data_IF_526100822076
#
_entry.id   IF_526100822076
#
_cell.length_a   1.000
_cell.length_b   1.000
_cell.length_c   1.000
_cell.angle_alpha   90.00
_cell.angle_beta   90.00
_cell.angle_gamma   90.00
#
_symmetry.space_group_name_H-M   'P 1'
#
loop_
_entity.id
_entity.type
_entity.pdbx_description
1 polymer ?
#
# COMPACT_ATOMS: atom_id res chain seq x y z
N UNK A 1 -19.03 -18.03 2.63
CA UNK A 1 -17.26 -19.07 2.58
C UNK A 1 -16.55 -18.56 3.06
N UNK A 2 -14.93 -19.61 3.94
CA UNK A 2 -14.25 -18.97 4.71
C UNK A 2 -13.35 -18.91 2.90
N UNK A 3 -12.57 -17.91 2.63
CA UNK A 3 -11.60 -18.09 1.84
C UNK A 3 -10.32 -18.28 2.26
N UNK A 4 -9.93 -19.62 2.14
CA UNK A 4 -8.30 -19.56 2.51
C UNK A 4 -7.52 -19.14 1.90
N UNK A 5 -6.84 -18.42 2.93
CA UNK A 5 -5.59 -17.05 2.72
C UNK A 5 -4.45 -18.12 2.82
N UNK A 6 -3.49 -18.20 1.89
CA UNK A 6 -2.59 -19.00 2.25
C UNK A 6 -0.77 -17.91 1.66
N UNK A 7 -0.44 -18.03 3.09
CA UNK A 7 0.93 -16.70 3.07
C UNK A 7 2.12 -17.65 2.49
N UNK A 8 2.81 -17.40 1.71
CA UNK A 8 4.24 -17.79 1.54
C UNK A 8 5.18 -16.29 1.70
N UNK A 9 6.55 -15.98 2.01
CA UNK A 9 7.30 -15.44 2.00
C UNK A 9 8.39 -15.92 0.93
N UNK A 10 7.96 -16.53 -0.06
CA UNK A 10 9.36 -17.08 -1.02
C UNK A 10 9.21 -16.08 -2.07
N UNK A 11 8.43 -15.19 -2.45
CA UNK A 11 8.22 -14.01 -2.68
C UNK A 11 8.80 -12.94 -2.61
N UNK A 12 9.33 -12.82 -1.06
CA UNK A 12 10.62 -11.89 -1.32
C UNK A 12 12.01 -12.61 -0.97
N UNK A 13 11.87 -13.78 -0.75
CA UNK A 13 13.15 -14.83 -0.70
C UNK A 13 13.92 -15.13 -1.68
N UNK A 14 13.18 -15.06 -2.96
CA UNK A 14 14.21 -15.50 -4.41
C UNK A 14 15.13 -15.06 -4.60
N UNK A 15 16.16 -15.90 -4.87
CA UNK A 15 17.91 -15.62 -5.66
C UNK A 15 17.63 -14.58 -6.47
N UNK A 16 18.11 -13.63 -6.49
CA UNK A 16 18.09 -13.13 -8.27
C UNK A 16 19.01 -13.72 -8.95
N UNK A 17 18.58 -14.07 -9.93
CA UNK A 17 18.95 -14.90 -10.98
C UNK A 17 18.51 -15.63 -11.68
N UNK A 18 17.83 -16.82 -11.59
CA UNK A 18 16.90 -17.40 -12.76
C UNK A 18 15.93 -17.54 -12.85
N UNK A 19 15.13 -17.01 -11.98
CA UNK A 19 13.57 -16.23 -12.08
C UNK A 19 13.55 -14.93 -11.51
N UNK A 20 13.76 -13.40 -11.82
CA UNK A 20 13.21 -12.48 -11.70
C UNK A 20 12.25 -12.26 -10.85
N UNK A 21 12.47 -12.60 -9.60
CA UNK A 21 11.22 -12.45 -8.70
C UNK A 21 12.00 -10.80 -7.85
N UNK A 22 12.59 -10.20 -8.81
CA UNK A 22 12.53 -8.71 -8.52
C UNK A 22 11.00 -8.39 -8.55
N UNK A 23 11.11 -6.97 -7.64
CA UNK A 23 9.34 -6.85 -7.77
C UNK A 23 8.60 -6.26 -9.13
N UNK A 24 9.42 -5.95 -10.09
CA UNK A 24 8.92 -5.50 -11.48
C UNK A 24 8.55 -6.78 -12.34
N UNK A 25 8.54 -8.34 -11.57
CA UNK A 25 8.14 -9.14 -12.38
C UNK A 25 6.64 -9.36 -11.48
N UNK A 26 5.51 -9.36 -12.26
CA UNK A 26 4.30 -9.66 -11.65
C UNK A 26 3.95 -11.17 -11.30
N UNK A 27 3.68 -11.07 -9.87
CA UNK A 27 3.13 -12.19 -9.57
C UNK A 27 1.83 -12.73 -9.14
N UNK A 28 1.16 -13.44 -9.56
CA UNK A 28 -0.46 -13.48 -8.96
C UNK A 28 -0.52 -13.42 -7.59
N UNK A 29 0.55 -14.96 -7.22
CA UNK A 29 0.07 -15.09 -5.92
C UNK A 29 0.43 -14.42 -4.70
N UNK A 30 1.18 -13.34 -5.21
CA UNK A 30 1.44 -11.82 -4.37
C UNK A 30 0.42 -11.17 -4.37
N UNK A 31 -0.36 -10.93 -5.61
CA UNK A 31 -1.00 -9.83 -5.75
C UNK A 31 -2.38 -10.69 -4.91
N UNK A 32 -2.80 -12.00 -4.92
CA UNK A 32 -4.03 -12.53 -4.00
C UNK A 32 -3.61 -11.75 -2.72
N UNK A 33 -2.49 -12.38 -2.25
CA UNK A 33 -2.02 -11.91 -1.04
C UNK A 33 -1.70 -11.02 -0.53
N UNK A 34 -1.76 -9.43 -1.13
CA UNK A 34 -1.47 -8.38 -1.24
C UNK A 34 -3.41 -7.63 -1.11
N UNK A 35 -3.95 -8.73 -1.99
CA UNK A 35 -5.59 -7.95 -1.70
C UNK A 35 -6.37 -8.63 -0.83
N UNK A 36 -5.66 -9.94 -0.27
CA UNK A 36 -6.10 -10.14 1.40
C UNK A 36 -5.49 -9.17 2.32
N UNK A 37 -3.98 -8.90 2.79
CA UNK A 37 -3.86 -7.80 3.24
C UNK A 37 -4.61 -6.66 3.35
N UNK A 38 -5.18 -5.82 2.10
CA UNK A 38 -5.70 -5.04 2.26
C UNK A 38 -7.40 -5.17 2.54
N UNK A 39 -8.04 -6.01 2.44
CA UNK A 39 -9.24 -6.38 2.68
C UNK A 39 -9.10 -7.19 4.31
N UNK A 40 -8.28 -7.12 4.71
CA UNK A 40 -8.17 -7.11 6.47
C UNK A 40 -7.64 -5.95 6.79
N UNK A 41 -7.55 -4.81 6.04
CA UNK A 41 -7.09 -3.53 6.61
C UNK A 41 -8.31 -2.73 6.42
N UNK A 42 -9.42 -3.29 5.43
CA UNK A 42 -10.85 -2.56 5.35
C UNK A 42 -11.69 -2.91 6.67
N UNK A 43 -12.38 -1.29 7.04
CA UNK A 43 -13.24 -1.75 7.59
C UNK A 43 -14.46 -2.47 7.43
N UNK A 44 -14.92 -2.99 7.93
CA UNK A 44 -16.31 -3.36 7.71
C UNK A 44 -17.19 -2.80 8.08
N UNK A 45 -18.18 -2.02 7.20
CA UNK A 45 -19.23 -1.01 7.21
C UNK A 45 -20.68 -1.82 7.77
N UNK A 46 -20.30 -1.69 9.40
CA UNK A 46 -21.49 -1.57 10.32
C UNK A 46 -22.07 0.02 10.27
N UNK A 47 -23.19 -0.19 9.93
CA UNK A 47 -24.07 1.78 9.58
C UNK A 47 -23.77 1.95 11.17
N UNK A 48 -23.34 1.56 11.74
CA UNK A 48 -22.65 2.75 13.70
C UNK A 48 -21.33 2.02 13.77
N UNK A 49 -20.19 1.56 13.53
CA UNK A 49 -19.30 1.28 13.65
C UNK A 49 -18.02 1.97 12.68
N UNK A 50 -18.06 3.39 13.03
CA UNK A 50 -17.16 3.72 12.13
C UNK A 50 -15.94 4.01 12.72
N UNK A 51 -15.57 3.46 13.66
CA UNK A 51 -13.91 3.15 14.47
C UNK A 51 -13.83 1.69 13.35
N UNK A 52 -12.52 2.14 12.61
CA UNK A 52 -12.45 1.37 11.90
C UNK A 52 -11.09 0.78 12.56
N UNK A 53 -11.30 -0.50 13.07
CA UNK A 53 -10.37 -1.59 14.12
C UNK A 53 -9.43 -2.18 12.82
N UNK A 54 -8.80 -1.38 13.52
CA UNK A 54 -7.03 -2.35 12.56
C UNK A 54 -6.59 -3.36 13.08
N UNK A 55 -7.72 -4.09 13.95
CA UNK A 55 -7.75 -6.10 14.55
C UNK A 55 -7.72 -6.82 13.42
N UNK A 56 -7.95 -6.71 12.52
CA UNK A 56 -8.11 -7.85 11.21
C UNK A 56 -6.95 -8.07 11.05
N UNK A 57 -6.58 -6.90 10.46
CA UNK A 57 -4.56 -6.71 9.72
C UNK A 57 -3.85 -7.31 10.90
N UNK A 58 -4.03 -6.65 12.23
CA UNK A 58 -3.40 -7.25 13.08
C UNK A 58 -2.96 -8.23 13.50
N UNK A 59 -4.78 -9.39 13.24
CA UNK A 59 -4.26 -10.83 13.46
C UNK A 59 -3.53 -11.43 12.03
N UNK A 60 -4.12 -10.94 10.97
CA UNK A 60 -3.54 -10.88 10.09
C UNK A 60 -2.18 -11.63 9.84
N UNK A 61 -1.47 -10.29 10.30
CA UNK A 61 -0.03 -9.85 10.36
C UNK A 61 1.00 -10.59 11.24
N UNK A 62 0.02 -10.81 12.48
CA UNK A 62 0.64 -11.64 13.13
C UNK A 62 0.62 -13.01 13.12
N UNK A 63 -0.46 -13.72 12.47
CA UNK A 63 -0.46 -15.01 12.03
C UNK A 63 0.17 -15.06 11.01
N UNK A 64 0.89 -14.17 10.09
CA UNK A 64 2.20 -14.39 8.90
C UNK A 64 3.30 -14.06 9.74
N UNK A 65 3.80 -14.14 10.90
CA UNK A 65 5.02 -13.96 11.29
C UNK A 65 5.80 -12.43 11.86
N UNK A 66 4.34 -11.61 11.21
CA UNK A 66 4.88 -10.00 11.04
C UNK A 66 4.92 -9.72 12.70
N UNK A 67 5.72 -8.62 13.42
CA UNK A 67 6.03 -8.13 14.54
C UNK A 67 5.77 -6.60 14.45
N UNK A 68 5.62 -5.81 15.81
CA UNK A 68 6.16 -4.45 15.49
C UNK A 68 4.42 -3.93 14.87
N UNK A 69 2.94 -4.02 15.17
CA UNK A 69 2.09 -3.81 14.67
C UNK A 69 1.70 -2.50 14.64
N UNK A 70 1.68 -1.70 14.30
CA UNK A 70 1.04 0.00 14.17
C UNK A 70 -0.29 0.54 13.22
N UNK A 71 -1.01 0.65 13.39
CA UNK A 71 -1.70 1.68 12.42
C UNK A 71 -1.61 3.57 12.88
N UNK A 72 -1.90 3.98 11.62
CA UNK A 72 -1.60 5.68 12.08
C UNK A 72 -2.98 6.20 12.31
N UNK A 73 -2.74 7.49 12.78
CA UNK A 73 -4.20 8.35 13.53
C UNK A 73 -5.60 8.09 12.49
N UNK A 74 -5.35 8.08 11.20
CA UNK A 74 -6.10 8.10 10.09
C UNK A 74 -6.88 6.97 10.48
N UNK A 75 -6.50 5.59 10.91
CA UNK A 75 -7.37 4.45 11.72
C UNK A 75 -8.50 4.51 12.92
N UNK A 76 -7.71 5.77 13.38
CA UNK A 76 -8.13 5.90 14.78
C UNK A 76 -9.66 6.75 14.83
N UNK A 77 -9.78 7.43 13.48
CA UNK A 77 -10.92 8.51 13.67
C UNK A 77 -11.72 8.16 12.48
N UNK A 78 -13.18 9.03 12.50
CA UNK A 78 -14.20 8.72 10.88
C UNK A 78 -13.04 9.01 9.93
N UNK A 79 -13.21 8.71 8.88
CA UNK A 79 -12.28 8.86 7.67
C UNK A 79 -13.17 10.01 7.00
N UNK A 80 -12.44 11.12 6.96
CA UNK A 80 -12.26 12.49 6.20
C UNK A 80 -11.75 12.61 5.00
N UNK A 81 -12.43 13.75 4.18
CA UNK A 81 -11.24 13.95 2.99
C UNK A 81 -10.16 13.94 3.08
N UNK A 82 -9.51 13.95 4.37
CA UNK A 82 -7.84 14.76 4.36
C UNK A 82 -7.23 13.47 5.56
N UNK A 83 -8.07 12.76 5.56
CA UNK A 83 -7.12 11.61 6.44
C UNK A 83 -7.41 10.60 5.93
N UNK A 84 -6.05 9.26 6.17
CA UNK A 84 -6.06 8.46 5.64
C UNK A 84 -5.21 7.38 6.57
N UNK A 85 -6.09 5.98 6.48
CA UNK A 85 -5.51 4.77 7.56
C UNK A 85 -4.67 4.11 6.98
N UNK A 86 -3.60 4.04 7.50
CA UNK A 86 -2.18 2.80 6.63
C UNK A 86 -1.85 1.97 8.26
N UNK A 87 -1.90 0.91 7.94
CA UNK A 87 -0.84 -0.25 9.12
C UNK A 87 0.61 -0.55 8.63
N UNK A 88 1.11 -0.66 9.59
CA UNK A 88 2.64 -1.30 9.15
C UNK A 88 2.65 -2.45 10.04
N UNK A 89 3.46 -3.77 9.80
CA UNK A 89 4.52 -4.17 10.76
C UNK A 89 5.39 -4.77 10.10
N UNK A 90 6.61 -5.45 10.46
CA UNK A 90 7.81 -5.74 10.04
C UNK A 90 7.88 -7.63 10.29
N UNK A 91 8.92 -8.01 9.68
CA UNK A 91 9.53 -8.92 10.03
C UNK A 91 10.84 -9.33 9.26
N UNK A 92 11.59 -10.39 9.77
CA UNK A 92 13.02 -10.50 9.55
C UNK A 92 13.09 -11.67 8.47
N UNK A 93 13.67 -11.08 7.31
CA UNK A 93 13.97 -12.11 6.04
C UNK A 93 15.62 -12.56 6.22
N UNK A 94 16.29 -13.33 6.04
CA UNK A 94 17.64 -13.77 5.19
C UNK A 94 17.56 -14.45 4.30
N UNK A 95 18.12 -13.71 2.82
CA UNK A 95 18.17 -14.05 1.76
C UNK A 95 20.00 -13.88 1.39
N UNK A 96 20.14 -15.19 0.51
CA UNK A 96 21.74 -15.44 0.26
C UNK A 96 22.74 -14.57 1.46
N UNK A 97 22.00 -15.12 2.41
CA UNK A 97 23.25 -14.78 3.46
C UNK A 97 23.15 -13.31 4.10
N UNK A 98 22.54 -12.38 3.23
CA UNK A 98 22.00 -10.83 3.78
C UNK A 98 20.83 -10.76 4.60
N UNK A 99 20.58 -10.11 5.45
CA UNK A 99 19.46 -9.54 6.24
C UNK A 99 18.83 -8.67 5.98
N UNK A 100 17.23 -8.60 5.74
CA UNK A 100 16.66 -7.89 5.39
C UNK A 100 15.41 -7.72 6.31
N UNK A 101 14.71 -6.61 6.56
CA UNK A 101 13.47 -6.23 7.14
C UNK A 101 12.59 -5.98 6.27
N UNK A 102 11.69 -7.37 6.28
CA UNK A 102 10.59 -7.01 5.40
C UNK A 102 9.23 -5.95 6.19
N UNK A 103 8.84 -4.98 5.04
CA UNK A 103 7.84 -4.05 6.12
C UNK A 103 6.47 -4.57 5.15
N UNK A 104 5.52 -4.86 6.09
CA UNK A 104 4.03 -4.50 5.09
C UNK A 104 3.70 -3.10 5.53
N UNK A 105 2.95 -2.44 4.71
CA UNK A 105 2.30 -0.97 4.51
C UNK A 105 0.80 -1.47 3.82
N UNK A 106 -0.04 -1.57 4.62
CA UNK A 106 -1.43 -1.39 4.07
C UNK A 106 -2.11 -0.08 4.23
N UNK A 107 -2.56 0.52 3.03
CA UNK A 107 -3.09 2.03 3.01
C UNK A 107 -4.66 1.55 2.50
N UNK A 108 -5.31 1.77 3.51
CA UNK A 108 -6.99 1.55 3.48
C UNK A 108 -7.66 2.43 2.31
N UNK A 109 -8.44 1.93 1.83
CA UNK A 109 -9.42 2.52 0.80
C UNK A 109 -10.37 3.44 1.49
N UNK A 110 -11.30 4.47 0.51
CA UNK A 110 -12.34 5.01 1.41
C UNK A 110 -13.36 4.17 0.53
N UNK A 111 -14.41 4.01 1.87
CA UNK A 111 -15.43 3.29 1.66
C UNK A 111 -17.12 3.79 2.08
N UNK A 112 -17.24 5.27 2.37
CA UNK A 112 -18.47 5.81 2.99
C UNK A 112 -18.73 7.15 1.96
N UNK A 113 -20.12 7.35 2.28
CA UNK A 113 -20.58 8.02 1.42
C UNK A 113 -20.11 9.32 1.01
N UNK A 114 -20.00 10.09 2.51
CA UNK A 114 -18.80 11.16 3.00
C UNK A 114 -17.98 11.42 1.79
N UNK A 115 -16.94 10.30 1.52
CA UNK A 115 -15.89 10.57 0.79
C UNK A 115 -15.71 10.65 -0.74
N UNK A 116 -17.27 9.97 -1.21
CA UNK A 116 -17.84 9.89 -1.94
C UNK A 116 -18.19 11.07 -2.92
N UNK A 117 -18.68 12.08 -2.08
CA UNK A 117 -19.89 13.12 -2.37
C UNK A 117 -18.53 14.13 -2.63
N UNK A 118 -17.29 13.79 -2.16
CA UNK A 118 -15.93 14.79 -2.42
C UNK A 118 -15.28 14.30 -3.05
N UNK A 119 -15.25 13.10 -3.87
CA UNK A 119 -14.59 12.23 -4.77
C UNK A 119 -15.19 12.55 -6.41
N UNK A 120 -16.19 12.97 -6.34
CA UNK A 120 -17.06 13.12 -7.48
C UNK A 120 -17.27 14.86 -7.65
N UNK A 121 -16.85 15.68 -7.00
CA UNK A 121 -16.61 16.79 -6.91
C UNK A 121 -15.23 16.72 -7.78
N UNK A 122 -14.87 16.67 -8.78
CA UNK A 122 -13.77 16.65 -9.26
C UNK A 122 -13.00 17.97 -10.26
N UNK A 123 -12.72 18.97 -9.56
CA UNK A 123 -12.20 20.24 -9.94
C UNK A 123 -10.75 19.88 -9.92
N UNK A 124 -10.23 20.37 -11.25
CA UNK A 124 -8.74 20.15 -11.96
C UNK A 124 -7.31 20.17 -11.20
N UNK A 125 -7.96 20.78 -9.93
CA UNK A 125 -6.78 21.22 -8.81
C UNK A 125 -6.77 20.44 -7.40
N UNK A 126 -7.85 20.58 -7.08
CA UNK A 126 -8.36 19.79 -5.58
C UNK A 126 -7.73 18.03 -5.46
N UNK A 127 -8.34 17.55 -6.36
CA UNK A 127 -7.71 15.79 -5.95
C UNK A 127 -6.30 15.19 -6.13
N UNK A 128 -5.42 16.28 -6.98
CA UNK A 128 -3.99 16.07 -6.51
C UNK A 128 -3.72 16.77 -5.35
N UNK A 129 -3.92 17.18 -4.80
CA UNK A 129 -3.33 17.78 -3.22
C UNK A 129 -4.13 17.04 -2.10
N UNK A 130 -5.04 16.39 -2.20
CA UNK A 130 -6.09 15.21 -1.66
C UNK A 130 -4.83 14.37 -1.59
N UNK A 131 -4.45 13.51 -2.52
CA UNK A 131 -4.01 12.29 -2.60
C UNK A 131 -2.10 12.83 -2.49
N UNK A 132 -1.63 14.25 -2.98
CA UNK A 132 -0.20 14.52 -2.12
C UNK A 132 -0.23 14.13 -0.50
N UNK A 133 -1.13 15.15 -0.14
CA UNK A 133 -1.24 15.18 1.33
C UNK A 133 -1.14 14.05 1.76
N UNK A 134 -2.00 12.57 1.66
CA UNK A 134 -2.29 11.67 1.91
C UNK A 134 -1.11 10.86 1.87
N UNK A 135 -0.32 10.73 0.69
CA UNK A 135 1.08 10.26 0.68
C UNK A 135 1.79 10.64 1.30
N UNK A 136 2.00 11.93 1.65
CA UNK A 136 2.75 12.68 2.63
C UNK A 136 2.69 12.26 4.00
N UNK A 137 1.20 12.02 4.64
CA UNK A 137 1.02 11.49 6.18
C UNK A 137 1.24 10.12 6.15
N UNK A 138 0.77 9.18 4.87
CA UNK A 138 1.52 7.66 5.04
C UNK A 138 3.11 7.73 5.50
N UNK A 139 3.58 8.54 4.52
CA UNK A 139 5.27 8.41 4.32
C UNK A 139 6.10 9.01 5.39
N UNK A 140 5.07 10.05 6.00
CA UNK A 140 5.52 10.41 7.77
C UNK A 140 5.46 9.21 8.39
N UNK A 141 4.37 8.74 8.48
CA UNK A 141 3.64 7.50 9.55
C UNK A 141 4.95 6.44 9.32
N UNK A 142 5.31 5.74 8.50
CA UNK A 142 5.90 4.84 7.76
C UNK A 142 7.77 5.48 8.18
N UNK A 143 7.90 6.68 8.17
CA UNK A 143 9.29 7.55 8.97
C UNK A 143 9.82 7.09 10.12
N UNK A 144 8.39 7.13 11.09
CA UNK A 144 8.28 7.54 12.55
C UNK A 144 8.28 6.26 12.67
N UNK A 145 7.56 4.81 11.95
CA UNK A 145 7.50 3.23 12.57
C UNK A 145 9.14 2.67 12.26
N UNK A 146 9.41 3.71 11.32
CA UNK A 146 11.17 2.90 10.93
C UNK A 146 11.99 3.03 12.25
N UNK A 147 11.50 4.82 12.65
CA UNK A 147 12.59 5.11 14.24
C UNK A 147 12.45 4.68 15.07
N UNK A 148 11.20 4.40 15.09
CA UNK A 148 10.30 4.00 16.63
C UNK A 148 10.72 2.56 16.84
N UNK A 149 11.16 1.67 15.29
CA UNK A 149 11.28 0.52 15.95
C UNK A 149 12.64 -0.45 15.42
N UNK A 150 13.10 1.15 15.46
CA UNK A 150 15.04 0.77 15.36
C UNK A 150 15.54 -0.04 13.74
N UNK A 151 14.76 0.02 12.87
CA UNK A 151 15.15 -0.66 11.80
C UNK A 151 16.11 -0.15 11.15
N UNK A 152 17.04 -0.68 10.31
CA UNK A 152 18.31 -0.43 10.03
C UNK A 152 18.43 -1.53 9.02
N UNK A 153 19.71 -0.99 8.05
CA UNK A 153 19.90 -1.81 6.95
C UNK A 153 18.90 -1.95 5.98
N UNK A 154 19.06 -2.80 5.08
CA UNK A 154 18.50 -3.29 4.26
C UNK A 154 17.52 -3.70 4.48
N UNK A 155 15.93 -3.09 3.46
CA UNK A 155 14.66 -3.56 3.65
C UNK A 155 13.93 -3.68 2.35
N UNK A 156 13.21 -4.94 2.52
CA UNK A 156 11.79 -4.96 1.00
C UNK A 156 10.87 -4.25 2.17
N UNK A 157 10.09 -3.55 0.63
CA UNK A 157 8.68 -2.94 1.43
C UNK A 157 7.39 -3.74 0.67
N UNK A 158 6.75 -4.28 1.41
CA UNK A 158 5.53 -4.76 0.68
C UNK A 158 4.53 -3.61 1.05
N UNK A 159 3.90 -2.73 -0.28
CA UNK A 159 2.88 -1.99 -0.20
C UNK A 159 2.06 -2.40 -0.77
N UNK A 160 0.78 -2.04 -0.27
CA UNK A 160 -0.78 -2.07 -0.87
C UNK A 160 -1.48 -1.11 -0.73
N UNK A 161 -2.61 -1.07 -1.67
CA UNK A 161 -3.77 -0.16 -1.37
C UNK A 161 -4.94 -0.37 -2.42
N UNK A 162 -5.98 -0.05 -1.58
CA UNK A 162 -7.36 0.33 -2.74
C UNK A 162 -8.51 1.43 -2.53
N UNK A 163 -8.77 1.85 -3.78
CA UNK A 163 -9.76 2.38 -4.31
C UNK A 163 -8.62 3.89 -3.99
N UNK A 164 -9.03 4.81 -2.76
CA UNK A 164 -7.70 5.87 -2.28
C UNK A 164 -6.98 5.53 -1.92
N UNK A 165 -6.74 4.25 -1.26
CA UNK A 165 -5.96 4.43 -0.89
C UNK A 165 -4.50 3.68 -1.68
N UNK A 166 -5.34 2.90 -3.09
CA UNK A 166 -4.52 2.51 -4.11
C UNK A 166 -3.34 4.13 -4.89
N UNK A 167 -4.58 4.75 -4.82
CA UNK A 167 -3.95 6.05 -5.34
C UNK A 167 -2.82 6.59 -4.32
N UNK A 168 -2.75 6.67 -2.86
CA UNK A 168 -1.83 7.16 -2.25
C UNK A 168 -0.81 5.84 -2.67
N UNK A 169 -0.92 4.85 -2.36
CA UNK A 169 0.34 3.70 -2.77
C UNK A 169 1.18 4.14 -3.67
N UNK A 170 0.32 4.44 -5.14
CA UNK A 170 1.09 4.72 -6.10
C UNK A 170 2.37 5.95 -6.28
N UNK A 171 1.09 6.69 -5.23
CA UNK A 171 2.27 8.28 -5.20
C UNK A 171 3.30 7.86 -4.24
N UNK A 172 3.29 7.03 -3.24
CA UNK A 172 4.03 6.56 -2.27
C UNK A 172 5.50 5.87 -3.16
N UNK A 173 5.09 4.92 -3.91
CA UNK A 173 6.06 3.85 -4.78
C UNK A 173 6.55 4.90 -5.67
N UNK A 174 6.37 5.88 -6.55
CA UNK A 174 6.62 6.88 -7.49
C UNK A 174 7.69 7.60 -6.74
N UNK A 175 7.46 8.35 -5.83
CA UNK A 175 8.43 8.96 -4.64
C UNK A 175 9.72 8.20 -4.37
N UNK A 176 9.75 7.11 -4.15
CA UNK A 176 10.66 5.85 -3.53
C UNK A 176 11.65 5.44 -4.77
N UNK A 177 10.73 5.24 -6.00
CA UNK A 177 11.33 5.14 -7.06
C UNK A 177 12.14 6.19 -7.73
N UNK A 178 11.45 7.61 -7.43
CA UNK A 178 12.35 8.61 -7.62
C UNK A 178 13.22 9.41 -6.89
N UNK A 179 13.68 8.39 -5.78
CA UNK A 179 15.11 8.24 -4.94
C UNK A 179 14.57 9.05 -3.28
N UNK A 180 13.51 9.37 -3.42
CA UNK A 180 12.82 9.50 -1.40
C UNK A 180 13.95 8.81 -0.81
N UNK A 181 14.56 9.06 0.39
CA UNK A 181 14.78 8.24 1.17
C UNK A 181 14.08 7.86 2.49
N UNK A 182 14.20 7.08 3.12
CA UNK A 182 13.16 6.20 4.14
C UNK A 182 14.92 6.45 5.07
N UNK A 183 14.70 6.84 6.45
CA UNK A 183 15.41 7.03 7.39
C UNK A 183 16.36 5.29 7.74
N UNK A 184 17.47 5.41 7.82
CA UNK A 184 18.30 4.79 8.73
C UNK A 184 18.29 3.12 7.82
N UNK A 185 17.62 3.15 6.10
CA UNK A 185 17.67 2.06 6.00
C UNK A 185 17.75 2.38 4.73
N UNK A 186 17.95 1.12 3.70
CA UNK A 186 17.95 1.21 2.28
C UNK A 186 17.43 0.48 1.82
N UNK A 187 16.19 1.27 0.68
CA UNK A 187 15.49 0.28 0.16
C UNK A 187 15.84 0.44 -1.56
N UNK A 188 16.18 -0.73 -2.06
CA UNK A 188 16.23 -0.64 -3.53
C UNK A 188 14.87 -0.67 -4.19
N UNK A 189 14.92 -0.31 -5.79
CA UNK A 189 13.54 -0.33 -6.51
C UNK A 189 13.39 -2.16 -6.57
N UNK A 190 14.32 -2.55 -6.68
CA UNK A 190 14.20 -3.77 -6.90
C UNK A 190 13.34 -4.61 -5.24
N UNK A 191 13.35 -4.01 -4.27
CA UNK A 191 13.00 -4.53 -3.09
C UNK A 191 11.63 -3.32 -2.86
N UNK A 192 10.89 -2.47 -3.57
CA UNK A 192 9.57 -2.12 -3.42
C UNK A 192 8.52 -3.03 -4.31
N UNK A 193 7.53 -3.68 -3.71
CA UNK A 193 6.63 -4.52 -4.18
C UNK A 193 5.41 -3.71 -3.93
N UNK A 194 4.99 -2.87 -4.50
CA UNK A 194 3.54 -2.34 -4.83
C UNK A 194 2.15 -2.89 -5.41
N UNK A 195 1.14 -3.08 -4.62
CA UNK A 195 0.18 -3.60 -5.31
C UNK A 195 -1.07 -2.49 -5.29
N UNK A 196 -1.51 -2.29 -6.19
CA UNK A 196 -2.74 -1.08 -6.20
C UNK A 196 -3.70 -1.50 -7.15
N UNK A 197 -5.14 -1.29 -6.38
CA UNK A 197 -6.18 -2.57 -6.63
C UNK A 197 -7.36 -1.08 -6.61
N UNK A 198 -7.98 -0.78 -7.61
CA UNK A 198 -9.09 -0.09 -8.25
C UNK A 198 -8.59 1.39 -7.65
N UNK A 199 -7.44 1.38 -8.17
CA UNK A 199 -6.88 2.80 -8.20
C UNK A 199 -8.07 3.95 -8.96
N UNK A 200 -8.24 5.27 -8.54
CA UNK A 200 -9.04 6.11 -9.22
C UNK A 200 -8.65 6.35 -10.47
N UNK A 201 -8.96 6.55 -11.55
CA UNK A 201 -8.21 6.83 -13.02
C UNK A 201 -7.64 7.85 -13.13
N UNK A 202 -7.82 9.38 -12.63
CA UNK A 202 -6.69 10.18 -12.09
C UNK A 202 -5.56 10.05 -11.81
N UNK A 203 -5.45 8.72 -10.83
CA UNK A 203 -4.25 8.55 -10.30
C UNK A 203 -2.73 8.38 -11.14
N UNK A 204 -3.36 7.64 -12.30
CA UNK A 204 -2.73 6.93 -13.18
C UNK A 204 -2.08 7.81 -14.33
N UNK A 205 -2.31 8.62 -14.39
CA UNK A 205 -2.35 9.82 -16.23
C UNK A 205 -1.28 10.47 -15.82
N UNK A 206 -0.88 10.89 -14.58
CA UNK A 206 0.87 11.50 -14.57
C UNK A 206 1.80 11.10 -13.83
N UNK A 207 1.19 9.54 -13.70
CA UNK A 207 2.60 8.59 -12.97
C UNK A 207 3.58 8.68 -13.64
N UNK A 208 4.00 8.94 -15.27
CA UNK A 208 5.59 8.47 -15.88
C UNK A 208 5.57 7.37 -16.27
N UNK A 209 4.28 6.60 -16.17
CA UNK A 209 3.93 5.08 -16.26
C UNK A 209 4.82 4.58 -17.47
N UNK A 210 5.74 4.99 -18.35
CA UNK A 210 6.33 4.46 -19.10
C UNK A 210 7.57 4.07 -18.96
N UNK A 211 8.01 4.66 -17.59
CA UNK A 211 9.70 4.46 -17.40
C UNK A 211 9.77 3.45 -16.35
N UNK A 212 10.70 2.69 -16.82
CA UNK A 212 11.14 1.16 -16.55
C UNK A 212 11.24 0.90 -15.32
N UNK A 213 11.83 2.04 -14.68
CA UNK A 213 11.80 2.09 -12.99
C UNK A 213 10.55 2.40 -12.21
N UNK A 214 9.33 1.91 -12.84
CA UNK A 214 7.75 2.19 -12.79
C UNK A 214 7.41 0.89 -12.27
N UNK A 215 8.34 -0.39 -13.04
CA UNK A 215 7.35 -1.59 -13.44
C UNK A 215 7.12 -2.69 -12.10
N UNK A 216 7.57 -2.11 -11.06
CA UNK A 216 7.30 -2.67 -9.59
C UNK A 216 6.28 -1.93 -8.90
N UNK A 217 5.52 -1.30 -9.64
CA UNK A 217 3.97 -0.65 -9.28
C UNK A 217 2.94 -1.64 -10.07
N UNK A 218 2.01 -2.46 -9.42
CA UNK A 218 0.90 -2.68 -10.16
C UNK A 218 -0.26 -2.47 -9.82
N UNK A 219 -0.46 -1.85 -10.77
CA UNK A 219 -2.30 -1.11 -10.81
C UNK A 219 -3.16 -2.47 -11.35
N UNK A 220 -4.18 -2.93 -10.71
CA UNK A 220 -4.99 -4.01 -10.77
C UNK A 220 -6.88 -3.62 -10.39
N UNK A 221 -6.89 -3.40 -12.13
CA UNK A 221 -8.38 -2.60 -11.95
C UNK A 221 -9.56 -3.68 -12.85
N UNK A 222 -10.80 -3.64 -12.45
CA UNK A 222 -11.76 -4.43 -12.96
C UNK A 222 -12.16 -3.46 -13.94
N UNK A 223 -12.55 -3.79 -15.46
CA UNK A 223 -12.82 -3.62 -16.59
C UNK A 223 -14.06 -3.11 -16.08
N UNK A 224 -14.81 -3.68 -15.48
CA UNK A 224 -16.31 -3.18 -15.37
C UNK A 224 -16.86 -2.55 -14.29
N UNK A 225 -15.82 -1.59 -13.16
CA UNK A 225 -15.47 -1.08 -12.62
C UNK A 225 -16.19 0.33 -12.97
N UNK A 226 -17.07 1.12 -12.74
CA UNK A 226 -17.17 2.47 -13.02
C UNK A 226 -16.18 3.61 -12.73
N UNK A 227 -15.99 3.01 -11.52
CA UNK A 227 -14.68 4.26 -11.07
C UNK A 227 -13.60 4.19 -11.48
N UNK A 228 -13.29 3.15 -11.91
CA UNK A 228 -11.72 3.03 -12.83
C UNK A 228 -11.91 4.21 -13.97
N UNK A 229 -13.65 4.39 -14.23
CA UNK A 229 -13.92 4.96 -15.62
C UNK A 229 -13.95 6.61 -15.45
N UNK A 230 -13.96 6.45 -13.94
CA UNK A 230 -14.83 8.09 -14.38
C UNK A 230 -13.15 8.66 -13.93
N UNK A 231 -12.11 9.31 -14.76
CA UNK A 231 -11.26 10.27 -15.04
C UNK A 231 -12.30 11.83 -15.28
N UNK A 232 -11.70 12.33 -14.04
CA UNK A 232 -12.15 13.97 -14.99
C UNK A 232 -11.45 14.06 -16.89
N UNK A 233 -12.02 14.34 -17.75
CA UNK A 233 -11.42 14.94 -18.88
C UNK A 233 -10.50 15.81 -18.42
N UNK A 234 -9.40 15.73 -18.80
CA UNK A 234 -8.40 17.16 -18.68
C UNK A 234 -9.06 17.86 -19.96
#
# INVERSE_FOLDING_TARGET
GQTQFHYSDDYFKEPRGTYQNDSSTYNPSLATMSLNLELSAWASPTKNDYLVKSDNAKKLLGKLGFEHFEANDGFKVKPTKDSIGAVAAETKLTIDKEDYTLIALAIRGGGYEAEWASNVTMGKTGQHQGFEKASQDVLDFLDTYIKKNKIKGKVKLWLTGYSRGAATANLIAGELNNGRKLPQVTLASSDLYAFCFEPPAGALENSGVKDAKHNNIVNIVNLNDVVTKVAPNA
#
